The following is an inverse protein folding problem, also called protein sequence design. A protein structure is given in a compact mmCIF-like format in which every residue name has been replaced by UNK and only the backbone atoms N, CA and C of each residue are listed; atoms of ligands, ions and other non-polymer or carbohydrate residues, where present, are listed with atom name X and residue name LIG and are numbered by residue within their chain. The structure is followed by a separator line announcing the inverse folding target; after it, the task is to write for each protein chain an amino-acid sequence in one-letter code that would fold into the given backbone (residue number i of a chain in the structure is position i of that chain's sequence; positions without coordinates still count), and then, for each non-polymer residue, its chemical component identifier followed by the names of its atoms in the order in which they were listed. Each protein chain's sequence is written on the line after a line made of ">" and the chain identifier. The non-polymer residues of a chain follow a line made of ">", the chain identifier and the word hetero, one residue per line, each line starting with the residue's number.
data_IF_473187102146
#
_entry.id   IF_473187102146
#
_cell.length_a   1.000
_cell.length_b   1.000
_cell.length_c   1.000
_cell.angle_alpha   90.00
_cell.angle_beta   90.00
_cell.angle_gamma   90.00
#
_symmetry.space_group_name_H-M   'P 1'
#
loop_
_entity.id
_entity.type
_entity.pdbx_description
1 polymer ?
#
# COMPACT_ATOMS: atom_id res chain seq x y z
N UNK A 1 -10.25 10.34 10.04
CA UNK A 1 -9.89 9.86 8.91
C UNK A 1 -8.32 10.39 8.06
N UNK A 2 -7.79 9.96 7.85
CA UNK A 2 -6.28 10.79 7.17
C UNK A 2 -6.33 10.26 5.82
N UNK A 3 -6.09 10.78 5.03
CA UNK A 3 -5.39 10.45 3.85
C UNK A 3 -3.98 10.20 3.39
N UNK A 4 -4.20 9.21 2.18
CA UNK A 4 -2.68 8.68 2.16
C UNK A 4 -2.51 8.65 0.87
N UNK A 5 -1.29 8.49 0.01
CA UNK A 5 -1.07 9.04 -1.13
C UNK A 5 -0.73 7.22 -1.46
N UNK A 6 -1.46 6.68 -2.32
CA UNK A 6 -1.49 5.26 -2.73
C UNK A 6 -0.97 5.18 -3.86
N UNK A 7 0.68 4.75 -4.18
CA UNK A 7 0.87 3.83 -5.76
C UNK A 7 0.73 2.54 -5.94
N UNK A 8 -0.05 1.94 -6.90
CA UNK A 8 0.39 0.97 -7.30
C UNK A 8 0.84 0.58 -8.41
N UNK A 9 1.78 0.33 -8.32
CA UNK A 9 2.59 0.43 -9.41
C UNK A 9 2.44 -0.94 -10.37
N UNK A 10 1.64 -1.69 -10.15
CA UNK A 10 0.70 -2.70 -11.25
C UNK A 10 -0.48 -2.54 -11.68
N UNK A 11 -0.92 -1.25 -11.49
CA UNK A 11 -2.14 -0.40 -12.09
C UNK A 11 -1.38 0.49 -13.26
N UNK A 12 -2.21 0.88 -13.77
CA UNK A 12 -1.91 1.67 -14.76
C UNK A 12 -2.58 3.43 -14.10
N UNK A 13 -3.20 3.19 -12.93
CA UNK A 13 -3.94 4.40 -12.50
C UNK A 13 -2.32 5.21 -12.26
N UNK A 14 -1.37 4.71 -11.77
CA UNK A 14 -0.19 5.33 -11.04
C UNK A 14 -1.04 5.89 -9.42
N UNK A 15 -0.69 6.60 -9.10
CA UNK A 15 -0.92 7.56 -8.01
C UNK A 15 -2.63 8.17 -7.38
N UNK A 16 -3.05 7.37 -6.60
CA UNK A 16 -4.33 8.32 -5.72
C UNK A 16 -4.48 8.61 -4.79
N UNK A 17 -5.43 9.33 -3.96
CA UNK A 17 -5.29 9.81 -2.46
C UNK A 17 -6.41 8.56 -2.08
N UNK A 18 -6.43 8.29 -0.90
CA UNK A 18 -7.45 7.36 -0.14
C UNK A 18 -7.61 7.81 1.27
N UNK A 19 -8.78 7.46 1.90
CA UNK A 19 -9.08 8.35 2.56
C UNK A 19 -9.29 7.02 4.01
N UNK A 20 -8.74 6.66 5.00
CA UNK A 20 -8.84 5.45 5.86
C UNK A 20 -8.65 6.37 7.38
N UNK A 21 -9.08 5.07 7.74
CA UNK A 21 -9.79 5.75 9.44
C UNK A 21 -7.80 5.49 10.21
N UNK A 22 -7.53 6.40 11.01
CA UNK A 22 -6.61 6.35 11.74
C UNK A 22 -6.80 4.87 12.71
N UNK A 23 -5.07 4.84 12.46
CA UNK A 23 -4.92 2.89 12.99
C UNK A 23 -4.96 1.74 11.54
N UNK A 24 -4.84 2.48 10.48
CA UNK A 24 -5.17 1.62 9.64
C UNK A 24 -3.74 0.90 8.96
N UNK A 25 -3.41 0.02 9.12
CA UNK A 25 -2.30 -1.05 8.51
C UNK A 25 -1.90 -0.80 7.10
N UNK A 26 -0.45 -1.11 6.59
CA UNK A 26 -0.35 -1.04 5.40
C UNK A 26 -1.08 -2.51 4.54
N UNK A 27 -1.39 -3.54 5.38
CA UNK A 27 -2.35 -4.56 4.82
C UNK A 27 -3.45 -4.64 4.82
N UNK A 28 -4.32 -3.81 5.72
CA UNK A 28 -5.72 -3.45 5.76
C UNK A 28 -5.77 -2.31 4.66
N UNK A 29 -4.25 -1.36 3.80
CA UNK A 29 -4.85 -0.58 3.38
C UNK A 29 -4.69 -1.18 1.90
N UNK A 30 -4.05 -1.96 1.78
CA UNK A 30 -3.79 -2.97 -0.07
C UNK A 30 -4.68 -4.08 -0.23
N UNK A 31 -5.43 -4.63 1.23
CA UNK A 31 -6.54 -5.31 0.61
C UNK A 31 -7.43 -4.80 0.33
N UNK A 32 -7.62 -3.31 1.52
CA UNK A 32 -9.36 -2.68 0.56
C UNK A 32 -9.00 -1.71 -0.46
N UNK A 33 -8.21 -1.56 -0.64
CA UNK A 33 -8.00 -0.95 -1.86
C UNK A 33 -7.31 -0.91 -2.95
N UNK A 34 -6.56 -2.05 -3.53
CA UNK A 34 -6.28 -2.58 -4.75
C UNK A 34 -6.55 -4.24 -5.09
N UNK A 35 -6.98 -4.61 -3.94
CA UNK A 35 -7.67 -5.97 -4.07
C UNK A 35 -6.35 -7.02 -4.05
N UNK A 36 -5.17 -6.54 -4.00
CA UNK A 36 -4.22 -7.51 -4.19
C UNK A 36 -3.83 -8.06 -3.09
N UNK A 37 -2.67 -9.52 -2.78
CA UNK A 37 -2.96 -10.01 -1.53
C UNK A 37 -1.72 -9.44 -0.70
N UNK A 38 -1.18 -8.92 0.14
CA UNK A 38 -0.31 -7.94 1.06
C UNK A 38 1.25 -8.84 0.74
N UNK A 39 0.50 -9.92 0.74
CA UNK A 39 1.79 -10.66 1.21
C UNK A 39 2.84 -10.82 0.11
N UNK A 40 2.10 -10.80 -0.80
CA UNK A 40 2.89 -11.11 -1.97
C UNK A 40 3.25 -9.78 -2.81
N UNK A 41 3.21 -8.84 -2.22
CA UNK A 41 3.37 -6.97 -2.37
C UNK A 41 4.64 -6.80 -1.62
N UNK A 42 5.36 -6.01 -2.36
CA UNK A 42 6.78 -5.26 -1.05
C UNK A 42 5.98 -3.72 -1.16
N UNK A 43 6.07 -3.42 -0.04
CA UNK A 43 6.03 -1.97 0.34
C UNK A 43 6.11 -1.05 0.99
N UNK A 44 6.45 0.19 0.27
CA UNK A 44 7.06 0.91 0.82
C UNK A 44 6.37 2.71 1.74
N UNK A 45 6.82 2.76 2.78
CA UNK A 45 6.00 4.35 3.18
C UNK A 45 7.26 5.03 3.26
N UNK A 46 6.44 6.13 2.24
CA UNK A 46 8.07 7.34 2.26
C UNK A 46 9.28 6.84 1.82
N UNK A 47 9.35 5.91 0.92
CA UNK A 47 10.91 5.44 0.13
C UNK A 47 11.18 4.91 1.28
N UNK A 48 10.62 4.10 2.09
CA UNK A 48 11.41 2.88 3.32
C UNK A 48 10.54 1.83 3.17
N UNK A 49 11.52 0.82 3.07
CA UNK A 49 10.64 -0.44 2.54
C UNK A 49 10.02 -0.66 4.36
N UNK A 50 8.72 -1.20 4.16
CA UNK A 50 7.54 -1.09 5.22
C UNK A 50 7.15 -2.61 5.41
N UNK A 51 6.77 -3.28 6.83
CA UNK A 51 6.07 -3.88 6.75
C UNK A 51 4.58 -4.22 6.79
N UNK A 52 3.84 -4.97 6.74
CA UNK A 52 2.43 -5.12 6.63
C UNK A 52 1.70 -4.58 7.63
N UNK A 53 2.27 -4.80 8.47
CA UNK A 53 1.81 -4.22 9.98
C UNK A 53 1.86 -2.84 10.83
N UNK A 54 3.06 -2.07 9.30
CA UNK A 54 3.23 -0.81 9.27
C UNK A 54 1.77 -0.02 9.36
N UNK A 55 1.51 1.10 10.25
CA UNK A 55 0.40 2.00 10.74
C UNK A 55 0.75 3.12 9.80
N UNK A 56 -0.17 3.71 8.70
CA UNK A 56 -0.16 4.55 7.71
C UNK A 56 -0.60 5.60 8.58
N UNK A 57 -0.09 6.66 8.40
CA UNK A 57 -0.22 8.36 8.94
C UNK A 57 -0.86 8.73 7.69
N UNK A 58 -1.07 10.41 7.98
CA UNK A 58 -1.84 11.26 7.32
C UNK A 58 -0.99 11.77 6.45
N UNK A 59 -0.79 11.74 4.71
CA UNK A 59 -0.20 12.38 3.96
C UNK A 59 1.01 11.20 4.07
N UNK A 60 1.16 10.12 4.16
CA UNK A 60 2.00 9.31 3.69
C UNK A 60 1.96 8.68 2.19
N UNK A 61 3.04 8.35 2.01
CA UNK A 61 2.63 7.94 0.49
C UNK A 61 3.56 6.34 0.50
N UNK A 62 2.05 5.53 0.43
CA UNK A 62 2.41 4.02 -0.35
C UNK A 62 2.74 3.50 -1.42
N UNK A 63 3.72 3.08 -1.11
CA UNK A 63 3.89 2.52 -2.99
C UNK A 63 3.89 0.91 -3.02
N UNK A 64 3.05 0.04 -3.63
CA UNK A 64 2.81 -1.06 -3.44
C UNK A 64 3.34 -2.06 -4.94
N UNK A 65 4.40 -2.74 -4.92
CA UNK A 65 4.61 -2.90 -6.19
C UNK A 65 4.47 -4.66 -5.90
N UNK A 66 3.82 -5.26 -7.02
CA UNK A 66 3.94 -6.43 -6.58
C UNK A 66 4.91 -7.48 -7.02
N UNK A 67 5.08 -7.94 -6.19
CA UNK A 67 6.22 -9.26 -6.68
C UNK A 67 5.91 -10.56 -6.84
N UNK A 68 4.85 -10.93 -7.54
CA UNK A 68 4.40 -11.97 -7.72
C UNK A 68 4.95 -12.65 -8.63
N UNK A 69 5.95 -13.43 -8.34
CA UNK A 69 7.19 -14.32 -8.80
C UNK A 69 6.30 -15.24 -9.62
N UNK A 70 5.44 -15.88 -9.92
CA UNK A 70 4.36 -16.95 -10.22
C UNK A 70 5.82 -17.96 -10.77
N UNK A 71 6.82 -17.66 -11.07
CA UNK A 71 8.19 -18.61 -11.28
C UNK A 71 7.62 -19.74 -10.69
N UNK A 72 7.12 -19.63 -10.14
CA UNK A 72 6.80 -20.86 -9.22
C UNK A 72 6.15 -22.01 -10.48
#
# INVERSE_FOLDING_TARGET
>A
MITVKLLDSSATGGTRNVEVSVGTTVSQLISAHTGANPESCMVRVNRATADLETIVNDGDRVTVTPTNIKGA
#
